data_IF_112018878243
#
_entry.id   IF_112018878243
#
_cell.length_a   1.000
_cell.length_b   1.000
_cell.length_c   1.000
_cell.angle_alpha   90.00
_cell.angle_beta   90.00
_cell.angle_gamma   90.00
#
_symmetry.space_group_name_H-M   'P 1'
#
loop_
_entity.id
_entity.type
_entity.pdbx_description
1 polymer ?
#
# COMPACT_ATOMS: atom_id res chain seq x y z
N UNK A 1 -16.66 -25.26 2.73
CA UNK A 1 -16.58 -23.87 2.14
C UNK A 1 -17.92 -24.06 1.07
N UNK A 2 -18.71 -22.89 1.34
CA UNK A 2 -19.86 -23.13 0.75
C UNK A 2 -19.72 -22.92 -0.68
N UNK A 3 -20.30 -23.70 -1.25
CA UNK A 3 -20.48 -24.21 -3.22
C UNK A 3 -20.93 -23.18 -3.81
N UNK A 4 -21.75 -22.22 -3.04
CA UNK A 4 -22.03 -21.01 -3.72
C UNK A 4 -21.66 -19.84 -3.46
N UNK A 5 -20.22 -19.52 -2.56
CA UNK A 5 -19.30 -18.13 -2.30
C UNK A 5 -18.36 -18.83 -3.45
N UNK A 6 -18.35 -19.89 -3.79
CA UNK A 6 -16.78 -20.34 -5.15
C UNK A 6 -17.64 -19.63 -6.15
N UNK A 7 -18.78 -19.71 -6.68
CA UNK A 7 -19.36 -19.47 -7.96
C UNK A 7 -19.09 -17.56 -8.09
N UNK A 8 -18.46 -17.05 -7.11
CA UNK A 8 -18.52 -15.83 -7.37
C UNK A 8 -16.61 -15.33 -7.80
N UNK A 9 -15.83 -16.50 -7.46
CA UNK A 9 -14.41 -16.20 -7.79
C UNK A 9 -14.20 -16.51 -8.90
N UNK A 10 -13.65 -15.39 -10.10
CA UNK A 10 -13.04 -15.81 -11.19
C UNK A 10 -11.68 -16.00 -10.94
N UNK A 11 -11.49 -16.47 -12.21
CA UNK A 11 -10.15 -16.28 -12.48
C UNK A 11 -9.17 -15.76 -13.23
N UNK A 12 -8.44 -14.74 -12.62
CA UNK A 12 -7.53 -13.79 -13.25
C UNK A 12 -6.09 -14.55 -13.74
N UNK A 13 -4.96 -13.80 -13.87
CA UNK A 13 -3.78 -14.48 -14.47
C UNK A 13 -3.22 -15.39 -13.00
N UNK A 14 -2.56 -16.21 -13.72
CA UNK A 14 -1.76 -17.37 -12.65
C UNK A 14 -0.34 -16.62 -12.46
N UNK A 15 0.59 -16.17 -13.51
CA UNK A 15 1.53 -16.35 -13.65
C UNK A 15 2.37 -14.90 -12.52
N UNK A 16 3.59 -15.13 -11.71
CA UNK A 16 3.91 -14.52 -11.19
C UNK A 16 4.54 -13.25 -11.56
N UNK A 17 3.67 -12.00 -11.28
CA UNK A 17 4.39 -11.00 -11.78
C UNK A 17 5.54 -10.58 -12.14
N UNK A 18 6.66 -10.68 -10.64
CA UNK A 18 8.13 -11.11 -10.57
C UNK A 18 8.34 -11.50 -11.36
N UNK A 19 8.21 -12.74 -11.47
CA UNK A 19 8.64 -14.12 -12.46
C UNK A 19 9.07 -13.52 -14.06
N UNK A 20 7.44 -13.14 -14.35
CA UNK A 20 7.29 -12.30 -15.77
C UNK A 20 7.86 -11.73 -16.36
N UNK A 21 8.55 -10.37 -15.46
CA UNK A 21 9.80 -9.41 -15.41
C UNK A 21 10.90 -10.42 -15.40
N UNK A 22 11.53 -11.11 -14.81
CA UNK A 22 12.42 -11.81 -15.35
C UNK A 22 12.40 -12.40 -16.83
N UNK A 23 11.43 -13.33 -17.23
CA UNK A 23 10.75 -14.01 -18.70
C UNK A 23 11.37 -12.85 -19.41
N UNK A 24 10.60 -11.76 -19.11
CA UNK A 24 10.77 -10.23 -20.25
C UNK A 24 12.56 -10.40 -20.52
N UNK A 25 13.25 -10.18 -19.48
CA UNK A 25 14.70 -9.71 -19.46
C UNK A 25 15.54 -10.57 -20.49
N UNK A 26 15.05 -12.03 -19.70
CA UNK A 26 15.61 -12.93 -20.64
C UNK A 26 15.28 -13.08 -22.07
N UNK A 27 13.86 -12.77 -22.51
CA UNK A 27 13.20 -12.67 -23.88
C UNK A 27 14.09 -11.87 -24.35
N UNK A 28 14.94 -10.55 -23.73
CA UNK A 28 15.31 -9.35 -24.37
C UNK A 28 17.08 -9.91 -25.53
N UNK A 29 17.12 -10.43 -23.91
CA UNK A 29 18.75 -10.38 -24.02
C UNK A 29 19.16 -11.12 -24.96
N UNK A 30 18.04 -12.44 -24.95
CA UNK A 30 18.02 -13.45 -26.47
C UNK A 30 17.85 -12.78 -27.54
N UNK A 31 16.55 -12.23 -27.99
CA UNK A 31 16.20 -11.56 -28.89
C UNK A 31 17.61 -10.36 -29.35
N UNK A 32 17.99 -9.66 -28.62
CA UNK A 32 18.63 -8.36 -29.17
C UNK A 32 20.59 -9.52 -29.59
N UNK A 33 20.19 -10.36 -29.04
CA UNK A 33 21.63 -11.59 -29.60
C UNK A 33 21.25 -11.79 -31.21
N UNK A 34 19.87 -11.45 -31.29
CA UNK A 34 19.21 -12.34 -33.08
C UNK A 34 19.11 -13.39 -33.08
N UNK A 35 19.10 -14.08 -31.65
CA UNK A 35 18.70 -15.72 -31.33
C UNK A 35 16.95 -15.60 -30.87
N UNK A 36 16.31 -16.91 -31.25
CA UNK A 36 14.63 -17.35 -31.00
C UNK A 36 15.25 -17.44 -29.44
N UNK A 37 14.62 -16.71 -28.65
CA UNK A 37 14.16 -16.75 -27.40
C UNK A 37 13.08 -18.43 -27.15
N UNK A 38 13.99 -19.59 -27.03
CA UNK A 38 13.42 -20.79 -26.58
C UNK A 38 13.75 -20.97 -25.21
N UNK A 39 12.59 -22.16 -25.14
CA UNK A 39 12.90 -22.26 -23.62
C UNK A 39 14.20 -22.90 -22.72
N UNK A 40 15.00 -23.30 -23.54
CA UNK A 40 16.39 -23.87 -23.21
C UNK A 40 17.21 -22.42 -22.75
N UNK A 41 16.88 -21.70 -23.69
CA UNK A 41 18.07 -20.15 -23.77
C UNK A 41 17.10 -19.57 -22.48
N UNK A 42 16.01 -19.35 -22.27
CA UNK A 42 15.25 -18.32 -20.83
C UNK A 42 15.56 -19.32 -19.94
N UNK A 43 15.33 -20.53 -19.58
CA UNK A 43 15.68 -20.99 -18.64
C UNK A 43 17.42 -21.27 -18.31
N UNK A 44 18.33 -21.49 -19.32
CA UNK A 44 20.10 -21.32 -18.70
C UNK A 44 20.00 -19.70 -17.99
N UNK A 45 19.22 -18.60 -18.92
CA UNK A 45 19.38 -16.92 -18.20
C UNK A 45 18.94 -16.89 -17.27
N UNK A 46 17.66 -17.57 -17.08
CA UNK A 46 16.84 -16.85 -15.69
C UNK A 46 17.64 -18.31 -14.56
N UNK A 47 18.22 -19.69 -14.58
CA UNK A 47 19.08 -20.02 -13.76
C UNK A 47 20.21 -19.31 -13.21
N UNK A 48 20.81 -18.64 -14.34
CA UNK A 48 22.16 -18.18 -14.16
C UNK A 48 22.22 -16.44 -13.12
N UNK A 49 21.05 -15.72 -13.89
CA UNK A 49 20.91 -14.50 -13.41
C UNK A 49 19.69 -14.54 -12.35
N UNK A 50 18.69 -15.48 -11.88
CA UNK A 50 18.03 -15.08 -10.73
C UNK A 50 17.89 -16.90 -9.94
N UNK A 51 18.40 -17.59 -10.17
CA UNK A 51 18.65 -18.67 -9.11
C UNK A 51 17.54 -19.56 -9.79
N UNK A 52 16.52 -19.68 -11.34
CA UNK A 52 15.38 -20.07 -10.96
C UNK A 52 15.36 -21.77 -11.55
N UNK A 53 14.76 -22.74 -10.91
CA UNK A 53 15.17 -23.63 -11.46
C UNK A 53 14.34 -23.95 -12.57
N UNK A 54 14.84 -24.85 -13.57
CA UNK A 54 13.96 -25.15 -14.95
C UNK A 54 12.54 -25.54 -15.32
N UNK A 55 12.56 -26.56 -14.00
CA UNK A 55 10.65 -26.60 -13.98
C UNK A 55 10.37 -25.19 -14.02
N UNK A 56 10.29 -24.89 -12.84
CA UNK A 56 9.47 -23.58 -12.56
C UNK A 56 9.47 -22.27 -13.88
N UNK A 57 10.63 -22.34 -14.51
CA UNK A 57 10.72 -21.45 -15.72
C UNK A 57 9.37 -21.80 -16.17
N UNK A 58 9.88 -23.71 -16.50
CA UNK A 58 8.60 -23.82 -17.89
C UNK A 58 7.27 -23.81 -17.44
N UNK A 59 6.99 -23.92 -15.97
CA UNK A 59 5.58 -23.19 -15.32
C UNK A 59 5.28 -21.87 -15.73
N UNK A 60 5.80 -21.15 -15.07
CA UNK A 60 6.01 -19.93 -15.05
C UNK A 60 6.11 -19.01 -16.34
N UNK A 61 6.68 -19.29 -17.83
CA UNK A 61 6.70 -18.86 -19.00
C UNK A 61 5.56 -19.80 -19.57
N UNK A 62 4.75 -20.88 -19.28
CA UNK A 62 3.41 -21.34 -19.80
C UNK A 62 2.61 -20.50 -19.46
N UNK A 63 2.10 -20.25 -17.81
CA UNK A 63 1.72 -19.05 -17.19
C UNK A 63 1.22 -18.04 -17.88
N UNK A 64 2.47 -17.16 -18.12
CA UNK A 64 2.72 -16.28 -18.50
C UNK A 64 2.30 -16.24 -20.57
N UNK A 65 2.22 -17.13 -20.86
CA UNK A 65 1.73 -17.22 -22.24
C UNK A 65 0.71 -17.00 -21.81
N UNK A 66 -0.04 -17.83 -21.49
CA UNK A 66 -1.88 -18.32 -20.90
C UNK A 66 -2.39 -17.11 -20.62
N UNK A 67 -1.60 -16.02 -20.02
CA UNK A 67 -1.77 -14.96 -19.39
C UNK A 67 -1.59 -13.46 -20.13
N UNK A 68 -1.24 -14.04 -21.75
CA UNK A 68 -1.29 -12.80 -22.38
C UNK A 68 -0.07 -11.99 -22.46
N UNK A 69 0.83 -12.49 -21.17
CA UNK A 69 1.86 -11.71 -21.05
C UNK A 69 3.25 -12.01 -21.72
N UNK A 70 3.18 -13.81 -22.34
CA UNK A 70 4.08 -13.61 -23.81
C UNK A 70 3.40 -14.03 -24.56
N UNK A 71 4.09 -14.05 -25.71
CA UNK A 71 3.63 -14.33 -27.34
C UNK A 71 4.42 -15.89 -27.47
N UNK A 72 3.75 -17.32 -27.51
CA UNK A 72 4.71 -18.16 -27.90
C UNK A 72 4.46 -19.36 -29.19
N UNK A 73 5.31 -18.56 -30.18
CA UNK A 73 5.05 -19.11 -31.74
C UNK A 73 5.97 -20.37 -31.94
N UNK A 74 5.25 -20.83 -33.47
CA UNK A 74 6.46 -21.72 -34.00
C UNK A 74 7.47 -20.84 -35.12
N UNK A 75 9.00 -20.87 -34.66
CA UNK A 75 9.75 -19.87 -35.19
C UNK A 75 10.86 -20.91 -35.99
N UNK A 76 11.53 -20.75 -37.35
CA UNK A 76 12.39 -21.29 -37.83
C UNK A 76 13.57 -20.71 -37.33
N UNK A 77 14.77 -21.63 -36.89
CA UNK A 77 16.17 -21.26 -37.00
C UNK A 77 16.92 -20.28 -38.10
N UNK A 78 16.98 -18.84 -37.88
CA UNK A 78 17.77 -18.37 -39.33
C UNK A 78 19.49 -18.71 -39.30
N UNK A 79 20.04 -18.84 -37.64
CA UNK A 79 21.42 -19.12 -37.61
C UNK A 79 21.83 -20.46 -36.63
N UNK A 80 22.92 -21.09 -36.92
CA UNK A 80 23.45 -21.62 -36.03
C UNK A 80 23.57 -23.36 -36.55
N UNK A 81 23.96 -23.95 -35.56
CA UNK A 81 23.43 -25.19 -35.25
C UNK A 81 22.22 -25.68 -35.77
N UNK A 82 21.38 -25.10 -35.30
CA UNK A 82 19.51 -25.27 -35.37
C UNK A 82 18.61 -24.37 -36.97
N UNK A 83 19.78 -24.14 -38.01
CA UNK A 83 19.30 -23.55 -38.60
C UNK A 83 18.16 -24.32 -39.40
N UNK A 84 17.31 -24.04 -40.04
CA UNK A 84 15.90 -24.62 -40.83
C UNK A 84 15.36 -25.11 -40.04
N UNK A 85 15.10 -25.49 -38.52
CA UNK A 85 14.53 -26.00 -37.66
C UNK A 85 13.61 -25.46 -36.85
N UNK A 86 12.31 -26.26 -36.80
CA UNK A 86 11.09 -25.02 -36.51
C UNK A 86 11.26 -25.61 -35.28
N UNK A 87 11.54 -24.72 -34.07
CA UNK A 87 11.03 -24.56 -32.63
C UNK A 87 10.12 -23.73 -31.69
N UNK A 88 9.49 -23.98 -30.81
CA UNK A 88 9.07 -22.66 -30.23
C UNK A 88 9.79 -21.76 -29.68
N UNK A 89 9.21 -20.23 -30.02
CA UNK A 89 10.10 -18.85 -30.10
C UNK A 89 9.33 -18.39 -29.01
N UNK A 90 9.95 -17.87 -28.05
CA UNK A 90 8.81 -16.62 -27.24
C UNK A 90 9.15 -15.09 -27.87
N UNK A 91 8.05 -14.50 -27.26
CA UNK A 91 8.46 -13.02 -28.03
C UNK A 91 7.33 -12.23 -26.70
N UNK A 92 8.07 -10.82 -26.46
CA UNK A 92 7.06 -9.82 -26.22
C UNK A 92 5.89 -9.65 -26.72
N UNK A 93 4.76 -9.53 -26.66
CA UNK A 93 3.71 -9.27 -26.82
C UNK A 93 3.96 -7.79 -27.07
N UNK A 94 3.54 -7.78 -28.60
CA UNK A 94 3.82 -6.53 -29.80
C UNK A 94 5.18 -6.28 -30.73
N UNK A 95 6.51 -7.59 -30.33
CA UNK A 95 7.09 -7.80 -30.83
C UNK A 95 7.27 -9.21 -31.92
N UNK A 96 6.00 -9.17 -32.39
CA UNK A 96 5.66 -10.46 -32.88
C UNK A 96 6.15 -9.99 -34.52
N UNK A 97 7.15 -10.83 -35.32
CA UNK A 97 7.10 -10.70 -36.64
C UNK A 97 5.80 -11.22 -37.43
N UNK A 98 5.24 -10.59 -38.03
CA UNK A 98 3.97 -10.78 -38.80
C UNK A 98 4.07 -11.27 -39.54
N UNK A 99 3.63 -12.83 -39.81
CA UNK A 99 2.87 -13.38 -40.64
C UNK A 99 1.86 -13.38 -41.18
N UNK A 100 1.80 -12.64 -42.36
CA UNK A 100 0.06 -12.40 -43.18
C UNK A 100 -0.85 -12.77 -42.55
N UNK A 101 -1.24 -12.62 -41.56
CA UNK A 101 -2.77 -12.74 -40.74
C UNK A 101 -2.92 -11.48 -41.11
N UNK A 102 -4.16 -10.50 -41.59
CA UNK A 102 -4.72 -9.53 -42.21
C UNK A 102 -6.01 -10.17 -41.30
N UNK A 103 -5.79 -9.53 -40.10
CA UNK A 103 -6.94 -9.80 -39.30
C UNK A 103 -6.62 -10.20 -37.29
N UNK A 104 -7.00 -9.00 -36.94
CA UNK A 104 -7.01 -8.76 -35.53
C UNK A 104 -5.40 -8.42 -34.80
N UNK A 105 -5.34 -7.07 -35.01
CA UNK A 105 -4.42 -6.80 -34.01
C UNK A 105 -5.10 -6.39 -32.75
N UNK A 106 -5.44 -7.20 -31.42
CA UNK A 106 -6.23 -7.04 -30.68
C UNK A 106 -5.38 -6.32 -29.85
N UNK A 107 -6.38 -5.08 -30.32
CA UNK A 107 -6.60 -4.00 -28.90
C UNK A 107 -6.40 -4.80 -28.05
N UNK A 108 -5.52 -4.66 -27.27
CA UNK A 108 -5.83 -5.33 -25.74
C UNK A 108 -6.61 -4.36 -24.60
N UNK A 109 -7.88 -5.02 -24.51
CA UNK A 109 -9.04 -4.72 -24.16
C UNK A 109 -8.98 -4.31 -22.78
N UNK A 110 -8.53 -3.02 -22.02
CA UNK A 110 -8.52 -3.01 -20.97
C UNK A 110 -9.81 -3.71 -19.97
N UNK A 111 -9.16 -4.54 -19.27
CA UNK A 111 -10.11 -5.25 -18.40
C UNK A 111 -10.49 -4.40 -16.92
N UNK A 112 -11.55 -4.61 -16.51
CA UNK A 112 -12.28 -3.61 -15.83
C UNK A 112 -11.89 -3.77 -14.04
N UNK A 113 -11.41 -4.42 -14.12
CA UNK A 113 -10.52 -5.41 -12.50
C UNK A 113 -9.13 -5.83 -12.52
N UNK A 114 -8.70 -5.35 -11.37
CA UNK A 114 -7.27 -5.85 -11.21
C UNK A 114 -6.67 -6.99 -11.22
N UNK A 115 -5.66 -7.71 -11.82
CA UNK A 115 -5.40 -9.03 -11.74
C UNK A 115 -4.60 -9.58 -10.57
N UNK A 116 -4.29 -8.68 -9.60
CA UNK A 116 -3.56 -9.30 -9.10
C UNK A 116 -4.72 -8.98 -7.35
N UNK A 117 -4.42 -9.88 -6.31
CA UNK A 117 -5.33 -9.64 -4.82
C UNK A 117 -4.43 -7.89 -4.21
N UNK A 118 -5.50 -7.49 -3.45
CA UNK A 118 -4.99 -5.96 -2.88
C UNK A 118 -4.28 -6.51 -1.30
N UNK A 119 -4.28 -7.87 -0.89
CA UNK A 119 -4.04 -7.95 -0.15
C UNK A 119 -2.32 -8.74 -0.02
N UNK A 120 -2.63 -9.63 -1.14
CA UNK A 120 -1.02 -10.36 -1.19
C UNK A 120 -0.42 -9.89 -2.30
N UNK A 121 -0.79 -9.52 -3.13
CA UNK A 121 -0.24 -8.58 -4.65
C UNK A 121 0.33 -10.21 -5.18
N UNK A 122 -0.60 -11.16 -5.19
CA UNK A 122 -0.18 -12.10 -5.93
C UNK A 122 -1.53 -12.55 -6.92
N UNK A 123 -0.89 -13.19 -7.95
CA UNK A 123 -2.03 -13.94 -8.95
C UNK A 123 -3.16 -15.00 -8.52
N UNK A 124 -3.90 -15.23 -9.36
CA UNK A 124 -4.71 -16.69 -9.13
C UNK A 124 -6.47 -16.61 -8.78
N UNK A 125 -7.25 -17.00 -8.56
CA UNK A 125 -8.51 -16.96 -8.38
C UNK A 125 -9.16 -16.12 -7.27
N UNK A 126 -9.77 -14.96 -7.45
CA UNK A 126 -10.33 -13.81 -6.67
C UNK A 126 -11.87 -13.32 -6.94
N UNK A 127 -12.04 -12.68 -5.99
CA UNK A 127 -13.06 -12.08 -6.63
C UNK A 127 -12.93 -10.92 -6.53
N UNK A 128 -14.33 -10.31 -7.06
CA UNK A 128 -14.00 -8.57 -8.53
C UNK A 128 -15.44 -7.59 -7.14
N UNK A 129 -14.86 -6.77 -6.71
CA UNK A 129 -15.65 -6.07 -5.96
C UNK A 129 -16.26 -4.81 -7.32
N UNK A 130 -18.09 -5.32 -7.13
CA UNK A 130 -18.82 -4.53 -7.79
C UNK A 130 -18.89 -3.14 -7.77
N UNK A 131 -17.97 -2.21 -7.21
CA UNK A 131 -17.84 -1.19 -6.95
C UNK A 131 -17.05 -0.07 -7.50
N UNK A 132 -15.49 -1.13 -7.69
CA UNK A 132 -13.80 -0.73 -7.60
C UNK A 132 -13.56 -1.58 -8.55
N UNK A 133 -12.92 -1.72 -9.21
CA UNK A 133 -11.53 -2.35 -9.84
C UNK A 133 -10.66 -3.64 -9.02
N UNK A 134 -10.85 -3.03 -7.20
CA UNK A 134 -9.91 -4.34 -6.74
C UNK A 134 -10.40 -5.51 -6.22
N UNK A 135 -9.53 -6.60 -6.57
CA UNK A 135 -9.77 -7.98 -6.12
C UNK A 135 -8.96 -8.40 -4.92
N UNK A 136 -9.31 -9.30 -4.66
CA UNK A 136 -9.23 -10.39 -3.15
C UNK A 136 -8.96 -11.64 -3.71
N UNK A 137 -8.36 -12.54 -3.15
CA UNK A 137 -8.61 -13.61 -3.09
C UNK A 137 -9.52 -13.71 -2.00
N UNK A 138 -10.44 -15.09 -1.89
CA UNK A 138 -11.37 -15.50 -0.94
C UNK A 138 -10.73 -15.81 0.64
N UNK A 139 -9.13 -16.38 0.75
CA UNK A 139 -8.38 -16.75 1.73
C UNK A 139 -7.69 -15.40 2.44
N UNK A 140 -7.70 -14.14 1.63
CA UNK A 140 -7.22 -13.30 2.24
C UNK A 140 -7.93 -12.45 2.69
N UNK A 141 -9.45 -12.30 2.79
CA UNK A 141 -10.40 -11.56 3.37
C UNK A 141 -10.49 -11.91 4.98
N UNK A 142 -10.96 -10.83 5.88
CA UNK A 142 -11.38 -11.20 7.34
C UNK A 142 -12.74 -12.01 7.30
N UNK A 143 -13.24 -12.53 7.65
CA UNK A 143 -14.17 -13.43 8.11
C UNK A 143 -16.05 -11.97 7.71
N UNK A 144 -15.76 -11.09 8.56
CA UNK A 144 -16.39 -9.90 8.37
C UNK A 144 -16.74 -9.22 6.98
N UNK A 145 -15.52 -9.47 5.89
CA UNK A 145 -15.68 -8.79 4.66
C UNK A 145 -15.91 -10.09 3.79
N UNK A 146 -15.85 -11.23 3.98
CA UNK A 146 -16.23 -12.18 3.04
C UNK A 146 -17.85 -11.94 2.32
N UNK A 147 -17.87 -12.31 1.33
CA UNK A 147 -19.67 -12.77 0.86
C UNK A 147 -20.38 -13.73 1.58
N UNK A 148 -21.25 -13.47 2.09
CA UNK A 148 -22.73 -14.17 3.07
C UNK A 148 -22.79 -15.36 1.98
N UNK A 149 -23.16 -14.70 0.21
CA UNK A 149 -23.89 -16.05 -0.31
C UNK A 149 -23.01 -15.65 -1.42
N UNK A 150 -23.31 -16.66 -3.01
CA UNK A 150 -23.10 -16.59 -4.54
C UNK A 150 -23.90 -15.37 -4.80
N UNK A 151 -25.04 -14.99 -4.67
CA UNK A 151 -26.03 -13.84 -5.36
C UNK A 151 -25.86 -12.64 -5.39
N UNK A 152 -25.42 -12.10 -3.95
CA UNK A 152 -25.63 -10.86 -3.46
C UNK A 152 -24.38 -10.19 -3.76
N UNK A 153 -24.79 -8.71 -4.00
CA UNK A 153 -23.89 -7.78 -3.95
C UNK A 153 -22.81 -7.38 -3.18
N UNK A 154 -21.64 -7.66 -3.44
CA UNK A 154 -20.08 -7.92 -3.20
C UNK A 154 -19.27 -6.78 -3.01
N UNK A 155 -19.33 -6.27 -1.84
CA UNK A 155 -18.17 -5.13 -1.77
C UNK A 155 -17.23 -5.24 -0.97
N UNK A 156 -15.87 -4.92 -1.24
CA UNK A 156 -14.68 -4.99 -0.85
C UNK A 156 -14.69 -4.09 0.77
N UNK A 157 -13.78 -4.01 1.77
CA UNK A 157 -13.44 -3.20 2.54
C UNK A 157 -13.20 -1.83 2.35
N UNK A 158 -12.32 -1.31 1.37
CA UNK A 158 -12.36 0.04 1.20
C UNK A 158 -13.89 0.78 1.04
N UNK A 159 -14.33 -0.29 -0.52
CA UNK A 159 -15.68 0.70 -0.78
C UNK A 159 -16.49 0.64 0.47
N UNK A 160 -16.54 -0.58 1.30
CA UNK A 160 -17.61 -0.05 2.39
C UNK A 160 -17.11 0.95 3.22
N UNK A 161 -15.63 1.21 3.73
CA UNK A 161 -15.40 2.03 4.46
C UNK A 161 -15.49 3.73 3.76
N UNK A 162 -15.65 3.70 2.25
CA UNK A 162 -16.17 5.36 1.63
C UNK A 162 -17.40 5.65 1.81
N UNK A 163 -18.79 4.56 3.18
CA UNK A 163 -19.75 5.30 2.81
C UNK A 163 -19.63 5.95 4.03
N UNK A 164 -19.08 5.47 5.22
CA UNK A 164 -19.11 6.43 6.43
C UNK A 164 -19.12 8.10 6.43
N UNK A 165 -19.92 8.53 6.89
CA UNK A 165 -19.50 10.23 7.53
C UNK A 165 -18.17 10.81 6.97
N UNK A 166 -18.18 11.89 6.59
CA UNK A 166 -16.75 12.12 6.43
C UNK A 166 -17.14 13.51 6.65
N UNK A 167 -15.60 14.66 6.90
CA UNK A 167 -15.56 16.25 7.13
C UNK A 167 -16.48 16.58 5.59
N UNK A 168 -16.74 17.51 5.94
CA UNK A 168 -16.91 18.35 4.70
C UNK A 168 -15.87 18.77 3.84
N UNK A 169 -15.77 19.16 2.26
CA UNK A 169 -14.99 18.62 1.47
C UNK A 169 -13.69 19.80 1.91
N UNK A 170 -14.26 20.85 2.66
CA UNK A 170 -13.11 21.99 2.46
C UNK A 170 -11.91 21.39 3.82
N UNK A 171 -12.86 21.12 5.33
CA UNK A 171 -12.18 20.55 5.80
C UNK A 171 -11.16 19.40 5.63
N UNK A 172 -11.29 18.63 5.24
CA UNK A 172 -11.29 17.30 4.81
C UNK A 172 -9.42 17.77 4.21
N UNK A 173 -9.97 18.52 2.89
CA UNK A 173 -8.74 19.05 2.31
C UNK A 173 -7.98 19.45 3.15
N UNK A 174 -8.21 20.21 3.57
CA UNK A 174 -7.41 21.07 5.07
C UNK A 174 -6.26 19.98 5.67
N UNK A 175 -6.71 18.85 6.40
CA UNK A 175 -6.10 18.22 6.92
C UNK A 175 -5.04 17.11 6.28
N UNK A 176 -5.97 16.51 4.98
CA UNK A 176 -5.20 15.70 4.48
C UNK A 176 -3.89 16.63 3.34
N UNK A 177 -3.76 17.55 3.42
CA UNK A 177 -2.88 18.68 2.87
C UNK A 177 -1.50 18.43 4.16
N UNK A 178 -1.68 17.99 5.14
CA UNK A 178 -0.58 17.69 6.04
C UNK A 178 0.16 16.18 5.89
N UNK A 179 -1.43 15.71 5.81
CA UNK A 179 -1.07 14.29 5.63
C UNK A 179 -0.02 13.80 4.33
N UNK A 180 -0.40 14.14 3.07
CA UNK A 180 0.10 14.25 1.34
C UNK A 180 1.79 15.16 1.59
N UNK A 181 1.81 16.21 2.38
CA UNK A 181 2.70 16.74 2.74
C UNK A 181 3.98 15.77 3.25
N UNK A 182 3.65 14.82 4.19
CA UNK A 182 4.31 13.89 4.96
C UNK A 182 4.97 12.77 4.16
N UNK A 183 3.77 12.28 3.26
CA UNK A 183 4.09 11.06 2.13
C UNK A 183 5.04 11.67 0.86
N UNK A 184 4.62 12.91 0.22
CA UNK A 184 5.85 13.13 -0.26
C UNK A 184 7.68 13.50 0.10
N UNK A 185 7.69 13.47 1.42
CA UNK A 185 8.96 13.84 2.23
C UNK A 185 9.61 11.97 2.39
N UNK A 186 8.43 10.90 2.47
CA UNK A 186 9.17 9.42 2.57
C UNK A 186 8.76 8.71 1.03
N UNK A 187 8.26 9.76 0.03
CA UNK A 187 8.10 9.14 -1.10
C UNK A 187 9.80 9.02 -2.04
N UNK A 188 10.24 10.20 -1.33
CA UNK A 188 11.54 10.55 -2.11
C UNK A 188 12.36 9.45 -1.88
N UNK A 189 12.47 8.24 -0.58
CA UNK A 189 13.37 6.93 -0.41
C UNK A 189 12.92 5.63 -1.78
N UNK A 190 11.36 5.96 -2.00
CA UNK A 190 10.50 5.23 -2.77
C UNK A 190 11.18 5.40 -4.39
N UNK A 191 11.25 7.09 -4.41
CA UNK A 191 11.71 7.16 -6.07
C UNK A 191 13.02 7.07 -6.44
N UNK A 192 14.06 7.06 -5.16
CA UNK A 192 15.30 6.30 -5.50
C UNK A 192 15.80 5.44 -6.08
N UNK A 193 15.34 4.37 -6.08
CA UNK A 193 15.17 3.10 -6.82
C UNK A 193 14.29 2.79 -8.03
N UNK A 194 14.17 4.01 -8.93
CA UNK A 194 13.95 4.12 -9.99
C UNK A 194 12.27 3.52 -10.40
N UNK A 195 11.34 3.98 -11.22
CA UNK A 195 10.10 3.30 -11.44
C UNK A 195 10.23 3.73 -13.09
N UNK A 196 10.61 2.50 -14.12
CA UNK A 196 10.26 2.50 -15.39
C UNK A 196 9.01 2.78 -15.89
N UNK A 197 8.31 3.71 -15.68
CA UNK A 197 6.48 3.68 -16.02
C UNK A 197 6.32 3.25 -17.74
N UNK A 198 7.47 4.04 -18.16
CA UNK A 198 7.07 3.91 -19.93
C UNK A 198 8.17 2.46 -20.40
N UNK A 199 8.13 2.11 -19.79
CA UNK A 199 8.15 0.35 -20.23
C UNK A 199 7.01 -0.26 -20.52
N UNK A 200 7.22 -1.21 -21.69
CA UNK A 200 5.72 -1.72 -22.38
C UNK A 200 4.90 -2.52 -21.35
N UNK A 201 5.97 -3.48 -20.46
CA UNK A 201 5.66 -4.21 -19.56
C UNK A 201 5.01 -3.72 -18.14
N UNK A 202 4.73 -2.29 -18.01
CA UNK A 202 4.67 -1.57 -17.09
C UNK A 202 2.79 -1.57 -16.90
N UNK A 203 2.54 -1.36 -17.87
CA UNK A 203 0.85 -1.44 -18.73
C UNK A 203 0.29 -2.38 -18.68
N UNK A 204 1.42 -3.12 -18.51
CA UNK A 204 0.63 -4.79 -19.14
C UNK A 204 0.40 -5.40 -17.35
N UNK A 205 1.72 -4.83 -16.61
CA UNK A 205 1.53 -5.28 -15.03
C UNK A 205 0.26 -4.63 -14.42
N UNK A 206 0.55 -3.53 -14.28
CA UNK A 206 0.02 -2.14 -13.32
C UNK A 206 -1.35 -1.89 -14.62
N UNK A 207 -2.60 -2.49 -13.43
CA UNK A 207 -3.98 -2.10 -13.85
C UNK A 207 -3.81 -0.32 -13.68
N UNK A 208 -4.14 -0.11 -13.08
CA UNK A 208 -4.25 1.48 -12.26
C UNK A 208 -3.09 2.31 -11.43
N UNK A 209 -2.31 2.96 -12.56
CA UNK A 209 -0.51 3.77 -12.23
C UNK A 209 -1.85 4.85 -11.27
N UNK A 210 -0.48 4.74 -10.26
CA UNK A 210 -0.64 6.02 -9.43
C UNK A 210 0.51 6.49 -8.29
N UNK A 211 0.86 7.63 -8.27
CA UNK A 211 2.34 8.59 -7.35
C UNK A 211 1.56 8.90 -6.20
N UNK A 212 2.25 9.53 -5.57
CA UNK A 212 1.98 10.31 -4.42
C UNK A 212 1.88 11.58 -5.02
N UNK A 213 2.66 12.14 -6.52
CA UNK A 213 2.38 13.28 -6.74
C UNK A 213 0.55 13.47 -7.80
N UNK A 214 0.42 12.18 -7.89
CA UNK A 214 -1.58 12.08 -8.42
C UNK A 214 -2.38 11.98 -7.29
N UNK A 215 -1.91 11.56 -5.97
CA UNK A 215 -2.43 11.69 -4.73
C UNK A 215 -2.80 13.31 -4.29
N UNK A 216 -1.70 14.13 -4.75
CA UNK A 216 -1.83 15.39 -4.58
C UNK A 216 -2.39 16.27 -5.52
N UNK A 217 -2.75 15.83 -6.26
CA UNK A 217 -3.51 16.47 -8.00
C UNK A 217 -4.83 15.88 -7.42
N UNK A 218 -5.24 14.83 -7.03
CA UNK A 218 -6.68 14.51 -6.88
C UNK A 218 -7.15 15.27 -5.13
N UNK A 219 -6.18 15.22 -4.64
CA UNK A 219 -6.52 16.36 -3.56
C UNK A 219 -7.19 17.78 -3.64
N UNK A 220 -5.96 18.30 -4.80
CA UNK A 220 -6.03 19.55 -4.92
C UNK A 220 -7.74 20.06 -5.81
N UNK A 221 -7.88 19.04 -6.39
CA UNK A 221 -9.18 18.87 -7.71
C UNK A 221 -10.02 18.43 -6.19
N UNK A 222 -9.82 17.71 -4.85
CA UNK A 222 -10.85 17.40 -4.21
C UNK A 222 -12.05 16.13 -4.71
N UNK A 223 -11.26 15.30 -5.41
CA UNK A 223 -11.68 14.22 -6.04
C UNK A 223 -11.91 12.67 -4.38
N UNK A 224 -11.82 13.43 -3.50
CA UNK A 224 -11.75 12.58 -2.27
C UNK A 224 -13.35 13.06 -1.57
N UNK A 225 -13.78 12.02 -1.64
CA UNK A 225 -15.19 12.28 -0.72
C UNK A 225 -15.15 11.74 1.01
N UNK A 226 -14.25 10.86 1.24
CA UNK A 226 -13.86 10.41 2.35
C UNK A 226 -12.47 9.68 2.32
N UNK A 227 -11.95 9.93 4.02
CA UNK A 227 -10.62 9.28 4.69
C UNK A 227 -10.03 8.35 3.33
N UNK A 228 -11.16 7.10 3.90
CA UNK A 228 -11.33 5.78 3.17
C UNK A 228 -10.90 6.10 1.63
N UNK A 229 -11.48 6.55 0.64
CA UNK A 229 -11.08 7.05 -0.51
C UNK A 229 -9.41 7.33 -0.75
N UNK A 230 -8.89 8.58 -0.05
CA UNK A 230 -7.89 8.54 -0.11
C UNK A 230 -6.61 7.56 0.87
N UNK A 231 -7.01 6.65 1.59
CA UNK A 231 -6.39 5.45 2.17
C UNK A 231 -6.73 4.29 1.05
N UNK A 232 -7.40 4.44 0.36
CA UNK A 232 -7.13 3.35 -0.44
C UNK A 232 -6.45 3.47 -2.09
N UNK A 233 -6.39 4.64 -1.40
CA UNK A 233 -4.99 4.97 -3.02
C UNK A 233 -3.81 5.04 -2.58
N UNK A 234 -3.66 5.80 -1.16
CA UNK A 234 -1.76 5.02 -0.68
C UNK A 234 -2.12 3.84 -0.57
N UNK A 235 -2.69 2.61 -0.29
CA UNK A 235 -2.69 1.37 -0.76
C UNK A 235 -2.52 0.98 -1.60
N UNK A 236 -3.02 1.20 -3.03
CA UNK A 236 -2.67 0.94 -4.42
C UNK A 236 -1.14 1.80 -4.57
N UNK A 237 -0.70 2.26 -4.18
CA UNK A 237 1.31 2.72 -4.07
C UNK A 237 1.95 1.20 -3.26
N UNK A 238 1.49 0.82 -2.46
CA UNK A 238 1.53 -0.47 -1.73
C UNK A 238 1.66 -1.78 -3.05
N UNK A 239 0.84 -1.58 -3.17
CA UNK A 239 -0.14 -2.77 -4.40
C UNK A 239 0.80 -2.88 -5.70
N UNK A 240 0.97 -1.70 -6.33
CA UNK A 240 1.49 -1.65 -7.72
C UNK A 240 3.25 -1.65 -7.20
N UNK A 241 3.42 -0.88 -6.26
CA UNK A 241 5.28 -1.54 -6.11
C UNK A 241 5.54 -3.11 -5.56
N UNK A 242 4.35 -4.02 -4.82
CA UNK A 242 4.71 -5.08 -4.28
C UNK A 242 4.87 -5.61 -6.31
N UNK A 243 3.68 -5.53 -6.73
CA UNK A 243 4.08 -6.36 -8.32
C UNK A 243 5.05 -6.19 -9.12
N UNK A 244 5.97 -4.74 -8.73
CA UNK A 244 6.72 -4.17 -9.92
C UNK A 244 7.75 -4.82 -8.87
N UNK A 245 7.98 -5.19 -7.50
CA UNK A 245 9.26 -5.23 -7.26
C UNK A 245 9.19 -6.61 -6.17
N UNK A 246 8.34 -7.21 -6.15
CA UNK A 246 8.07 -8.25 -5.49
C UNK A 246 7.68 -7.94 -3.77
N UNK A 247 6.82 -9.12 -3.30
CA UNK A 247 6.12 -8.83 -2.11
C UNK A 247 7.20 -8.47 -0.99
N UNK A 248 8.43 -9.24 -0.96
CA UNK A 248 9.71 -9.10 -0.21
C UNK A 248 10.73 -8.03 -0.36
N UNK A 249 10.82 -7.49 -1.14
CA UNK A 249 11.32 -6.04 -1.22
C UNK A 249 11.76 -4.92 -0.67
N UNK A 250 12.28 -4.42 -0.42
CA UNK A 250 12.85 -3.35 0.29
C UNK A 250 12.18 -2.38 0.13
N UNK A 251 11.88 -2.30 -1.38
CA UNK A 251 10.86 -0.76 -2.37
C UNK A 251 8.89 -1.27 -1.51
N UNK A 252 8.93 -3.07 -1.67
CA UNK A 252 7.64 -2.95 -1.45
C UNK A 252 7.47 -2.38 0.76
N UNK A 253 8.65 -2.58 1.25
CA UNK A 253 8.64 -2.54 2.78
C UNK A 253 8.85 -0.32 2.55
N UNK A 254 8.87 -0.24 1.91
CA UNK A 254 9.37 1.05 2.01
C UNK A 254 7.92 2.23 1.56
N UNK A 255 7.09 1.19 0.97
CA UNK A 255 5.80 1.73 0.67
C UNK A 255 4.44 1.04 1.72
N UNK A 256 4.90 -0.16 2.13
CA UNK A 256 4.12 -0.45 3.42
C UNK A 256 4.50 0.67 4.80
N UNK A 257 5.64 1.05 4.82
CA UNK A 257 6.19 1.72 5.84
C UNK A 257 5.12 3.48 5.46
N UNK A 258 4.82 3.85 4.54
CA UNK A 258 4.68 4.66 4.35
C UNK A 258 3.36 5.01 4.11
N UNK A 259 2.42 3.59 4.05
CA UNK A 259 1.18 3.68 3.98
C UNK A 259 0.61 3.59 5.32
N UNK A 260 1.18 2.42 6.14
CA UNK A 260 1.46 2.65 7.37
C UNK A 260 1.08 3.82 8.26
N UNK A 261 2.40 4.61 8.32
CA UNK A 261 2.41 6.61 8.23
C UNK A 261 1.26 6.95 8.34
N UNK A 262 0.67 7.00 7.10
CA UNK A 262 -0.45 7.61 6.29
C UNK A 262 -1.33 7.30 6.74
N UNK A 263 -1.83 5.71 7.39
CA UNK A 263 -2.79 5.47 8.54
C UNK A 263 -2.71 5.81 9.43
N UNK A 264 -1.79 6.44 10.48
CA UNK A 264 -1.19 6.95 11.48
C UNK A 264 -1.42 7.84 11.49
N UNK A 265 -1.41 8.66 10.96
CA UNK A 265 -1.70 9.90 10.69
C UNK A 265 -3.51 10.02 10.53
N UNK A 266 -4.30 9.38 9.69
CA UNK A 266 -5.56 9.26 9.55
C UNK A 266 -6.06 9.22 10.80
N UNK A 267 -5.69 8.23 12.08
CA UNK A 267 -6.01 8.12 12.98
C UNK A 267 -5.84 9.11 14.24
N UNK A 268 -4.69 9.50 13.69
CA UNK A 268 -4.09 10.61 14.90
C UNK A 268 -5.50 12.03 14.20
N UNK A 269 -6.01 12.16 13.01
CA UNK A 269 -6.90 12.98 12.93
C UNK A 269 -8.66 12.48 13.49
N UNK A 270 -8.51 11.38 13.57
CA UNK A 270 -9.76 10.46 13.56
C UNK A 270 -9.81 10.85 15.50
N UNK A 271 -8.90 10.23 16.37
CA UNK A 271 -8.60 10.83 17.60
C UNK A 271 -9.11 12.18 18.02
N UNK A 272 -8.37 13.12 17.44
CA UNK A 272 -9.02 15.07 17.73
C UNK A 272 -8.38 15.91 16.38
N UNK A 273 -9.54 15.68 15.88
CA UNK A 273 -9.25 17.31 14.57
C UNK A 273 -8.28 18.22 14.90
N UNK A 274 -8.56 19.09 16.29
CA UNK A 274 -7.66 19.96 17.02
C UNK A 274 -6.31 19.66 16.96
N UNK A 275 -6.05 18.56 17.53
CA UNK A 275 -4.94 18.52 18.28
C UNK A 275 -4.01 17.75 16.82
N UNK A 276 -4.87 17.48 15.64
CA UNK A 276 -3.87 16.90 15.01
C UNK A 276 -3.57 18.55 14.01
N UNK A 277 -4.59 19.15 13.54
CA UNK A 277 -4.27 20.59 13.28
C UNK A 277 -3.25 21.40 14.04
N UNK A 278 -2.66 21.35 15.27
CA UNK A 278 -2.08 21.94 15.91
C UNK A 278 -0.50 21.65 15.91
N UNK A 279 -0.93 20.13 16.06
CA UNK A 279 0.19 19.64 15.78
C UNK A 279 1.36 19.94 14.59
N UNK A 280 0.63 19.86 13.55
CA UNK A 280 0.97 20.27 12.32
C UNK A 280 1.31 21.73 12.07
N UNK A 281 0.48 22.49 12.43
CA UNK A 281 0.50 23.79 11.88
C UNK A 281 1.71 24.49 12.71
N UNK A 282 1.86 24.13 14.17
CA UNK A 282 2.68 24.75 15.07
C UNK A 282 2.63 25.90 15.62
N UNK A 283 1.46 26.45 15.60
CA UNK A 283 1.61 27.97 16.03
C UNK A 283 2.18 28.03 17.75
N UNK A 284 2.39 29.41 17.81
CA UNK A 284 3.15 29.38 19.52
C UNK A 284 1.96 28.94 20.33
N UNK A 285 2.63 28.25 21.57
CA UNK A 285 1.65 27.65 22.81
C UNK A 285 0.22 26.80 21.82
N UNK A 286 1.31 25.80 20.68
CA UNK A 286 0.23 25.13 20.08
C UNK A 286 -0.47 24.34 20.95
N UNK A 287 0.29 23.65 21.93
CA UNK A 287 -0.13 22.63 22.88
C UNK A 287 -1.17 23.20 24.00
N UNK A 288 -1.13 24.57 24.14
CA UNK A 288 -2.05 25.12 25.42
C UNK A 288 -3.72 25.33 24.64
N UNK A 289 -3.93 25.41 23.32
CA UNK A 289 -5.16 25.39 23.10
C UNK A 289 -6.19 24.33 23.26
N UNK A 290 -7.02 24.39 23.71
CA UNK A 290 -8.46 23.83 24.16
C UNK A 290 -9.29 22.86 23.36
N UNK A 291 -9.34 21.93 23.04
CA UNK A 291 -10.35 21.31 22.59
C UNK A 291 -11.55 21.17 22.87
N UNK A 292 -12.09 20.21 21.43
CA UNK A 292 -13.68 20.30 21.96
C UNK A 292 -14.22 18.69 21.88
N UNK A 293 -14.59 18.20 22.60
CA UNK A 293 -14.59 18.69 24.14
C UNK A 293 -13.48 18.65 24.23
N UNK A 294 -12.83 19.13 25.64
CA UNK A 294 -11.82 19.03 26.52
C UNK A 294 -10.81 17.59 26.79
N UNK A 295 -9.89 18.04 26.86
CA UNK A 295 -9.21 16.55 26.64
C UNK A 295 -9.07 16.69 29.10
N UNK A 296 -9.28 14.63 29.12
CA UNK A 296 -9.15 15.07 30.79
C UNK A 296 -7.40 15.50 31.15
N UNK A 297 -7.29 16.07 32.24
CA UNK A 297 -5.55 16.35 32.26
C UNK A 297 -5.43 14.98 33.17
N UNK A 298 -3.92 14.45 33.34
CA UNK A 298 -3.62 14.18 34.46
C UNK A 298 -2.10 13.77 34.58
N UNK A 299 -1.96 13.65 35.47
CA UNK A 299 -0.56 13.01 35.64
C UNK A 299 -0.01 11.46 35.56
N UNK A 300 1.06 11.15 34.39
CA UNK A 300 1.05 10.14 34.22
C UNK A 300 2.54 9.34 34.33
N UNK A 301 3.09 8.66 34.60
CA UNK A 301 4.01 7.83 34.91
C UNK A 301 4.32 7.05 33.84
N UNK A 302 5.90 7.38 33.06
CA UNK A 302 6.50 6.41 32.46
C UNK A 302 7.23 5.17 33.22
N UNK A 303 7.66 3.98 32.63
CA UNK A 303 8.26 3.12 33.01
C UNK A 303 10.18 3.63 33.52
N UNK A 304 10.41 4.26 34.81
CA UNK A 304 11.92 4.70 34.46
C UNK A 304 11.94 6.12 34.64
N UNK A 305 11.07 7.34 34.80
CA UNK A 305 10.60 8.35 34.86
C UNK A 305 9.61 8.45 36.19
N UNK A 306 9.66 9.91 36.70
CA UNK A 306 8.47 10.09 37.75
C UNK A 306 8.01 10.38 36.86
N UNK A 307 6.41 11.17 37.57
CA UNK A 307 5.34 11.09 37.04
C UNK A 307 5.53 12.91 35.72
N UNK A 308 4.86 12.83 35.02
CA UNK A 308 4.84 13.96 34.21
C UNK A 308 3.13 14.53 34.02
N UNK A 309 2.96 15.77 33.83
CA UNK A 309 1.57 16.19 33.05
C UNK A 309 1.03 15.75 31.74
N UNK A 310 -0.11 15.54 31.24
CA UNK A 310 -0.44 14.99 30.03
C UNK A 310 -1.64 15.08 29.69
N UNK A 311 -2.45 15.33 28.59
CA UNK A 311 -3.49 15.29 28.08
C UNK A 311 -4.23 13.58 27.76
N UNK A 312 -5.44 13.47 28.27
CA UNK A 312 -5.52 12.10 27.57
C UNK A 312 -6.46 12.12 26.71
N UNK A 313 -5.98 11.19 25.30
CA UNK A 313 -6.30 11.09 24.26
C UNK A 313 -7.48 9.45 24.04
N UNK A 314 -7.55 8.65 24.38
CA UNK A 314 -8.50 8.01 24.87
C UNK A 314 -8.04 7.27 25.46
N UNK A 315 -8.96 5.84 26.08
CA UNK A 315 -8.56 4.86 27.13
C UNK A 315 -9.07 3.87 26.99
N UNK A 316 -8.19 2.45 27.34
CA UNK A 316 -8.89 1.47 27.48
C UNK A 316 -9.07 0.65 28.97
N UNK A 317 -9.14 -0.56 28.88
CA UNK A 317 -9.29 -1.14 29.93
C UNK A 317 -8.42 -1.21 31.02
N UNK A 318 -7.01 -1.13 30.73
CA UNK A 318 -6.03 -1.39 31.38
C UNK A 318 -4.85 -0.42 30.90
N UNK A 319 -4.98 0.86 30.10
CA UNK A 319 -4.22 1.63 29.47
C UNK A 319 -4.82 2.79 28.96
N UNK A 320 -4.14 3.69 29.57
CA UNK A 320 -4.31 5.58 28.79
C UNK A 320 -3.65 6.02 27.62
N UNK A 321 -3.59 6.35 27.00
CA UNK A 321 -3.57 7.00 25.85
C UNK A 321 -3.11 8.19 26.37
N UNK A 322 -1.67 8.76 26.72
CA UNK A 322 -1.60 10.28 27.23
C UNK A 322 -0.63 11.14 25.96
N UNK A 323 -0.86 12.24 25.72
CA UNK A 323 0.19 12.81 25.37
C UNK A 323 0.60 13.77 26.13
N UNK A 324 2.28 13.94 26.69
CA UNK A 324 2.90 14.36 27.26
C UNK A 324 3.18 16.09 27.35
N UNK A 325 2.58 17.08 28.39
CA UNK A 325 2.93 18.63 27.86
C UNK A 325 4.69 18.44 28.01
N UNK A 326 5.43 19.72 27.51
CA UNK A 326 6.63 20.18 27.78
C UNK A 326 7.74 19.64 26.01
N UNK A 327 8.86 19.43 25.79
CA UNK A 327 9.31 20.20 24.89
C UNK A 327 8.90 18.93 23.61
N UNK A 328 8.93 18.04 23.90
CA UNK A 328 9.22 16.75 23.05
C UNK A 328 7.68 16.33 22.73
N UNK A 329 6.39 17.06 23.24
CA UNK A 329 4.77 16.19 23.55
C UNK A 329 4.47 15.26 23.16
N UNK A 330 5.86 14.20 23.96
CA UNK A 330 5.67 12.23 23.78
C UNK A 330 4.77 11.75 23.71
N UNK A 331 4.00 11.13 22.75
CA UNK A 331 2.83 10.08 23.01
C UNK A 331 3.36 8.47 23.62
N UNK A 332 2.39 8.19 24.74
CA UNK A 332 2.16 6.69 25.05
C UNK A 332 1.54 6.23 26.08
N UNK A 333 0.84 5.12 25.69
CA UNK A 333 -0.08 4.20 26.21
C UNK A 333 0.69 3.94 27.84
N UNK A 334 0.10 4.28 28.48
CA UNK A 334 0.22 4.67 30.27
C UNK A 334 -0.51 3.01 31.10
N UNK A 335 0.09 2.29 31.76
CA UNK A 335 -1.40 1.52 33.03
C UNK A 335 -2.34 2.52 33.54
N UNK A 336 -3.21 2.18 33.47
CA UNK A 336 -4.14 2.82 34.39
C UNK A 336 -3.30 2.43 35.84
N UNK A 337 -2.38 1.82 36.52
CA UNK A 337 -2.23 2.37 37.51
C UNK A 337 -0.81 3.25 38.06
N UNK A 338 -0.57 3.77 36.65
CA UNK A 338 0.27 4.93 36.72
C UNK A 338 -0.60 6.57 36.10
N UNK A 339 -1.75 6.28 36.36
CA UNK A 339 -2.85 7.58 36.32
C UNK A 339 -2.74 7.83 37.72
N UNK A 340 -3.08 9.14 37.73
CA UNK A 340 -3.23 10.29 38.87
C UNK A 340 -4.42 11.26 38.36
N UNK A 341 -5.17 11.35 39.20
CA UNK A 341 -5.92 12.90 38.81
C UNK A 341 -5.15 14.09 39.21
N UNK A 342 -4.89 15.29 37.95
CA UNK A 342 -4.34 16.19 37.77
C UNK A 342 -4.48 17.22 39.16
N UNK A 343 -5.62 16.90 39.45
CA UNK A 343 -5.73 17.72 40.73
C UNK A 343 -4.87 17.07 42.04
N UNK A 344 -4.31 16.11 42.33
CA UNK A 344 -3.37 15.04 42.98
C UNK A 344 -2.32 16.59 43.28
N UNK A 345 -1.39 17.10 44.45
CA UNK A 345 -0.85 17.67 44.55
C UNK A 345 0.53 17.10 44.72
N UNK A 346 1.67 17.72 43.43
CA UNK A 346 3.09 17.08 43.52
C UNK A 346 3.71 16.61 44.58
N UNK A 347 3.60 17.56 45.70
CA UNK A 347 4.08 17.03 46.53
C UNK A 347 3.86 15.81 46.52
N UNK A 348 2.72 15.38 46.77
CA UNK A 348 2.35 13.44 46.71
C UNK A 348 3.07 12.69 45.44
N UNK A 349 3.45 13.24 44.56
CA UNK A 349 4.15 12.42 43.60
C UNK A 349 5.33 12.56 43.49
N UNK A 350 5.66 10.76 42.64
CA UNK A 350 7.50 10.76 42.57
C UNK A 350 7.84 11.19 41.00
N UNK A 351 8.35 12.85 41.48
CA UNK A 351 8.55 13.53 40.57
C UNK A 351 10.33 13.80 40.47
N UNK A 352 10.64 14.18 38.71
CA UNK A 352 11.74 14.36 39.08
C UNK A 352 11.75 16.06 38.44
N UNK A 353 11.83 16.74 39.48
CA UNK A 353 11.98 18.68 39.67
C UNK A 353 13.06 19.34 38.37
N UNK A 354 13.28 18.29 37.16
CA UNK A 354 14.46 18.69 36.06
C UNK A 354 13.58 20.19 35.69
N UNK A 355 14.85 20.51 34.81
CA UNK A 355 14.13 21.85 34.14
C UNK A 355 12.79 21.82 32.94
N UNK A 356 13.10 20.57 32.38
CA UNK A 356 12.09 20.17 31.24
C UNK A 356 10.89 19.93 31.71
N UNK A 357 10.70 19.23 33.00
CA UNK A 357 9.71 18.85 34.01
C UNK A 357 9.02 20.04 34.53
N UNK A 358 9.73 21.36 34.78
CA UNK A 358 9.41 22.62 35.50
C UNK A 358 8.45 23.88 34.28
N UNK A 359 9.28 23.28 32.95
CA UNK A 359 8.75 23.91 31.92
C UNK A 359 7.31 23.25 31.30
N UNK A 360 7.10 21.95 31.77
CA UNK A 360 6.00 21.05 30.94
C UNK A 360 4.99 21.53 32.68
N UNK A 361 5.21 21.52 33.27
CA UNK A 361 4.22 22.42 34.45
C UNK A 361 3.55 23.89 34.08
N UNK A 362 4.75 24.87 33.72
CA UNK A 362 4.49 25.88 32.89
C UNK A 362 3.38 26.08 31.85
N UNK A 363 3.97 24.83 30.87
CA UNK A 363 2.96 24.84 29.81
C UNK A 363 1.45 24.54 30.10
N UNK A 364 0.95 23.88 30.99
CA UNK A 364 0.10 22.94 31.40
C UNK A 364 -0.61 24.12 31.90
N UNK A 365 -0.34 24.54 33.25
CA UNK A 365 -0.53 25.99 33.72
C UNK A 365 -0.87 27.19 32.49
N UNK A 366 -0.17 26.94 31.77
CA UNK A 366 -0.96 28.59 30.49
C UNK A 366 -2.65 27.21 30.29
N UNK A 367 -2.26 26.27 29.29
CA UNK A 367 -3.24 25.49 28.89
C UNK A 367 -4.79 25.33 30.37
N UNK A 368 -4.57 26.05 31.33
CA UNK A 368 -5.57 25.51 32.68
C UNK A 368 -6.30 27.12 32.06
#
# INVERSE_FOLDING_TARGET
>A
MNKEIMSRVVKKRLADPKVVQYVWAAIEVVRNQKQIANMDRISKYLSRMFGMHPKETARQLSLAVKDGLVVETLTVGCKGSKAGIEQEGYWLPGDEMEPEAEGNKQEWEAESHDWYCFECHLPGDVLECDNCFRVYHLKCLPDEFKPKDGGSHWQCGACRGSKKKNLNKQEMSKYLRFIVQRMKERAVDLAKKGKDTKHPMYKRLIHTALEVSNIHENLSEGKYKSFDEFKADAQLIVHNTAILYGVNSDQAEIARLLFSDTCHELNELLLCKTCFYLSNARPDNWFCYPCSPNHDLVWAKMKGFGYWPAKVLQREENQVDVRFFGHQHQRAWIPSDNIQDIKVKVQQLQVKRSSGWKKACEELEVYQ
#
